data_IF_038123040325
#
_entry.id   IF_038123040325
#
_cell.length_a   1.000
_cell.length_b   1.000
_cell.length_c   1.000
_cell.angle_alpha   90.00
_cell.angle_beta   90.00
_cell.angle_gamma   90.00
#
_symmetry.space_group_name_H-M   'P 1'
#
loop_
_entity.id
_entity.type
_entity.pdbx_description
1 polymer ?
#
# COMPACT_ATOMS: atom_id res chain seq x y z
N UNK A 1 55.86 18.33 -11.62
CA UNK A 1 55.20 17.59 -12.58
C UNK A 1 53.44 17.34 -11.70
N UNK A 2 52.84 18.39 -11.58
CA UNK A 2 51.56 18.62 -10.86
C UNK A 2 50.96 19.91 -11.47
N UNK A 3 51.01 20.09 -13.12
CA UNK A 3 50.31 21.49 -13.75
C UNK A 3 49.55 20.71 -15.04
N UNK A 4 49.11 19.44 -14.99
CA UNK A 4 48.38 19.23 -15.90
C UNK A 4 47.02 18.54 -15.94
N UNK A 5 47.02 17.80 -14.67
CA UNK A 5 46.17 17.22 -13.95
C UNK A 5 45.30 17.73 -13.20
N UNK A 6 44.91 19.17 -12.40
CA UNK A 6 43.90 19.48 -11.74
C UNK A 6 42.43 20.00 -12.84
N UNK A 7 42.58 19.74 -13.70
CA UNK A 7 41.38 20.30 -14.18
C UNK A 7 40.73 19.41 -14.49
N UNK A 8 41.15 17.88 -14.69
CA UNK A 8 40.74 16.21 -14.92
C UNK A 8 40.63 16.40 -13.54
N UNK A 9 41.05 16.14 -12.32
CA UNK A 9 40.79 15.74 -11.18
C UNK A 9 39.43 16.81 -10.39
N UNK A 10 39.22 18.00 -11.00
CA UNK A 10 37.81 18.55 -10.93
C UNK A 10 37.06 17.87 -11.49
N UNK A 11 36.86 17.72 -12.90
CA UNK A 11 36.01 16.86 -13.58
C UNK A 11 35.55 15.37 -13.32
N UNK A 12 36.48 14.50 -12.93
CA UNK A 12 36.36 13.47 -12.07
C UNK A 12 35.75 13.62 -10.97
N UNK A 13 35.95 14.87 -10.17
CA UNK A 13 35.23 14.84 -8.58
C UNK A 13 33.79 15.03 -9.33
N UNK A 14 33.57 16.29 -9.98
CA UNK A 14 32.56 16.88 -10.70
C UNK A 14 31.20 15.64 -10.94
N UNK A 15 31.94 14.99 -11.84
CA UNK A 15 31.27 13.15 -12.49
C UNK A 15 31.28 12.86 -11.26
N UNK A 16 31.57 12.32 -10.17
CA UNK A 16 31.42 11.28 -8.88
C UNK A 16 30.72 11.81 -7.95
N UNK A 17 30.25 13.17 -7.80
CA UNK A 17 29.15 14.36 -7.46
C UNK A 17 27.90 13.93 -7.94
N UNK A 18 28.25 13.86 -9.23
CA UNK A 18 26.95 13.53 -10.18
C UNK A 18 26.40 12.13 -10.07
N UNK A 19 27.54 11.13 -10.57
CA UNK A 19 26.57 10.11 -10.10
C UNK A 19 26.11 9.96 -8.59
N UNK A 20 26.85 10.24 -7.39
CA UNK A 20 26.41 10.30 -6.21
C UNK A 20 25.53 10.42 -5.76
N UNK A 21 25.03 11.89 -6.92
CA UNK A 21 23.61 12.92 -6.42
C UNK A 21 22.15 11.81 -7.12
N UNK A 22 22.89 11.32 -9.04
CA UNK A 22 21.73 10.63 -9.45
C UNK A 22 21.30 9.22 -8.82
N UNK A 23 22.43 8.40 -7.94
CA UNK A 23 22.13 7.54 -7.37
C UNK A 23 21.35 7.65 -6.23
N UNK A 24 21.42 8.48 -5.14
CA UNK A 24 20.75 8.81 -3.74
C UNK A 24 19.32 9.19 -4.75
N UNK A 25 19.10 9.90 -5.34
CA UNK A 25 17.94 10.18 -6.07
C UNK A 25 16.93 9.42 -5.99
N UNK A 26 17.53 8.09 -6.96
CA UNK A 26 17.02 7.37 -7.22
C UNK A 26 16.59 6.06 -6.12
N UNK A 27 17.59 5.92 -5.21
CA UNK A 27 17.08 5.33 -4.14
C UNK A 27 16.57 5.72 -3.23
N UNK A 28 16.09 6.97 -3.13
CA UNK A 28 14.89 7.58 -2.54
C UNK A 28 13.47 7.43 -2.99
N UNK A 29 13.38 7.53 -4.62
CA UNK A 29 12.17 7.49 -5.53
C UNK A 29 12.09 5.64 -4.99
N UNK A 30 13.05 5.13 -5.11
CA UNK A 30 12.50 3.07 -5.00
C UNK A 30 11.97 3.24 -3.77
N UNK A 31 12.79 3.81 -2.51
CA UNK A 31 11.66 3.91 -1.19
C UNK A 31 10.47 4.24 -1.08
N UNK A 32 10.15 4.98 -1.38
CA UNK A 32 9.52 5.72 -1.59
C UNK A 32 7.90 5.45 -2.12
N UNK A 33 8.71 4.37 -3.53
CA UNK A 33 7.47 3.41 -4.05
C UNK A 33 7.44 2.40 -3.42
N UNK A 34 8.18 1.72 -2.44
CA UNK A 34 8.13 0.23 -1.77
C UNK A 34 7.18 0.22 -0.59
N UNK A 35 7.45 1.91 -0.11
CA UNK A 35 6.48 2.03 1.30
C UNK A 35 5.19 2.45 0.43
N UNK A 36 4.91 3.01 -0.70
CA UNK A 36 3.53 3.49 -0.89
C UNK A 36 2.63 1.98 -1.16
N UNK A 37 3.97 1.20 -2.20
CA UNK A 37 3.36 -0.39 -2.37
C UNK A 37 2.75 -1.32 -0.97
N UNK A 38 3.66 -1.25 -0.38
CA UNK A 38 3.29 -2.05 1.54
C UNK A 38 2.41 -1.13 1.64
N UNK A 39 2.15 0.03 2.25
CA UNK A 39 0.60 0.28 2.21
C UNK A 39 -0.31 0.05 1.58
N UNK A 40 -0.08 0.19 0.45
CA UNK A 40 -1.39 -0.50 -0.37
C UNK A 40 -1.82 -1.69 -0.16
N UNK A 41 -0.48 -2.72 -0.16
CA UNK A 41 -0.96 -4.20 0.80
C UNK A 41 -1.40 -4.46 1.31
N UNK A 42 -1.32 -3.34 2.83
CA UNK A 42 -1.36 -3.64 4.09
C UNK A 42 -3.15 -2.89 4.21
N UNK A 43 -3.37 -2.28 3.27
CA UNK A 43 -4.90 -1.61 3.25
C UNK A 43 -5.82 -2.56 2.78
N UNK A 44 -5.21 -3.44 1.41
CA UNK A 44 -5.66 -4.55 0.67
C UNK A 44 -5.93 -5.91 1.88
N UNK A 45 -4.67 -6.31 2.46
CA UNK A 45 -4.91 -7.08 3.29
C UNK A 45 -5.96 -7.17 5.00
N UNK A 46 -6.45 -5.20 5.56
CA UNK A 46 -7.14 -5.25 6.37
C UNK A 46 -8.18 -5.60 5.63
N UNK A 47 -8.90 -5.07 4.73
CA UNK A 47 -10.45 -5.33 3.84
C UNK A 47 -9.94 -6.71 3.59
N UNK A 48 -9.52 -7.44 2.95
CA UNK A 48 -9.39 -9.09 2.93
C UNK A 48 -9.87 -9.66 4.24
N UNK A 49 -9.33 -9.31 5.36
CA UNK A 49 -9.45 -9.55 6.66
C UNK A 49 -10.77 -9.43 6.81
N UNK A 50 -11.13 -8.27 6.83
CA UNK A 50 -12.23 -7.71 7.33
C UNK A 50 -13.57 -8.55 6.74
N UNK A 51 -13.68 -8.80 5.27
CA UNK A 51 -14.39 -9.03 3.97
C UNK A 51 -14.44 -10.84 4.92
N UNK A 52 -13.60 -11.37 5.40
CA UNK A 52 -13.62 -12.35 5.55
C UNK A 52 -13.90 -12.78 7.36
N UNK A 53 -14.13 -11.98 8.22
CA UNK A 53 -14.56 -12.03 9.44
C UNK A 53 -15.95 -11.62 8.78
N UNK A 54 -16.66 -10.76 7.92
CA UNK A 54 -17.98 -10.44 7.50
C UNK A 54 -18.59 -11.97 7.45
N UNK A 55 -18.11 -12.35 6.26
CA UNK A 55 -18.09 -14.12 5.59
C UNK A 55 -19.13 -15.31 6.93
N UNK A 56 -18.15 -15.02 7.78
CA UNK A 56 -18.15 -16.07 8.72
C UNK A 56 -18.90 -15.34 10.25
N UNK A 57 -20.11 -14.48 10.05
CA UNK A 57 -20.97 -14.29 11.08
C UNK A 57 -21.76 -15.17 11.09
N UNK A 58 -21.56 -15.68 12.42
CA UNK A 58 -23.56 -16.66 12.71
C UNK A 58 -23.82 -15.71 14.21
N UNK A 59 -23.66 -14.65 14.86
CA UNK A 59 -24.29 -14.00 16.10
C UNK A 59 -24.79 -12.73 15.81
N UNK A 60 -24.92 -12.19 15.97
CA UNK A 60 -26.06 -10.63 16.40
C UNK A 60 -25.06 -10.18 16.91
N UNK A 61 -23.89 -10.38 18.19
CA UNK A 61 -23.33 -10.20 18.88
C UNK A 61 -21.93 -9.71 18.26
N UNK A 62 -21.58 -10.84 16.70
CA UNK A 62 -20.49 -10.67 16.00
C UNK A 62 -20.51 -9.45 15.13
N UNK A 63 -22.14 -9.59 14.66
CA UNK A 63 -22.68 -8.39 13.51
C UNK A 63 -21.87 -6.96 14.33
N UNK A 64 -22.75 -6.95 15.62
CA UNK A 64 -22.19 -5.42 15.90
C UNK A 64 -20.65 -5.22 16.58
N UNK A 65 -19.70 -5.84 16.80
CA UNK A 65 -18.99 -6.12 16.80
C UNK A 65 -17.81 -5.77 16.11
N UNK A 66 -18.32 -6.30 14.29
CA UNK A 66 -17.58 -5.80 12.91
C UNK A 66 -18.14 -4.33 12.73
N UNK A 67 -19.64 -4.16 13.16
CA UNK A 67 -19.96 -2.53 12.74
C UNK A 67 -19.03 -1.23 13.22
N UNK A 68 -19.10 -1.65 15.03
CA UNK A 68 -17.93 -1.16 15.53
C UNK A 68 -16.59 -1.09 15.12
N UNK A 69 -16.10 -2.15 14.76
CA UNK A 69 -14.58 -2.01 13.80
C UNK A 69 -14.79 -1.59 12.76
N UNK A 70 -15.98 -1.52 11.78
CA UNK A 70 -15.99 -0.89 10.20
C UNK A 70 -16.30 0.99 10.99
N UNK A 71 -16.35 1.02 11.52
CA UNK A 71 -16.41 2.04 12.24
C UNK A 71 -15.34 2.94 12.52
N UNK A 72 -14.72 2.03 13.27
CA UNK A 72 -13.09 2.43 14.08
C UNK A 72 -11.99 2.63 12.94
N UNK A 73 -12.54 1.75 12.05
CA UNK A 73 -10.94 1.32 10.88
C UNK A 73 -11.90 2.05 9.92
N UNK A 74 -12.62 3.12 9.68
CA UNK A 74 -13.28 3.78 8.60
C UNK A 74 -13.43 2.95 7.15
N UNK A 75 -14.15 1.68 7.29
CA UNK A 75 -14.17 0.99 6.30
C UNK A 75 -15.77 1.19 6.09
N UNK A 76 -16.22 1.44 4.97
CA UNK A 76 -17.34 1.84 4.00
C UNK A 76 -17.71 0.85 3.41
N UNK A 77 -19.43 -0.40 3.32
CA UNK A 77 -19.59 -0.69 2.96
C UNK A 77 -20.35 0.17 1.61
N UNK A 78 -20.28 0.17 0.27
CA UNK A 78 -20.71 0.50 -0.57
C UNK A 78 -21.68 -0.27 -1.30
N UNK A 79 -21.80 -1.20 -1.24
CA UNK A 79 -22.62 -2.42 -2.14
C UNK A 79 -22.96 -3.79 -1.62
N UNK A 80 -23.72 -4.03 -1.34
CA UNK A 80 -23.83 -5.45 -0.78
C UNK A 80 -24.87 -6.59 -1.67
N UNK A 81 -25.07 -7.46 -2.55
CA UNK A 81 -26.07 -7.88 -3.15
C UNK A 81 -25.72 -9.41 -2.70
N UNK A 82 -26.25 -10.32 -3.31
CA UNK A 82 -26.68 -12.04 -2.70
C UNK A 82 -25.11 -12.90 -3.14
N UNK A 83 -24.71 -12.09 -4.41
CA UNK A 83 -23.12 -12.52 -4.59
C UNK A 83 -21.72 -11.85 -4.58
N UNK A 84 -22.31 -10.55 -4.15
CA UNK A 84 -20.80 -10.27 -4.00
C UNK A 84 -20.95 -8.77 -3.30
N UNK A 85 -19.90 -8.34 -2.25
CA UNK A 85 -19.97 -7.28 -1.47
C UNK A 85 -18.90 -6.17 -1.49
N UNK A 86 -18.81 -4.98 -1.70
CA UNK A 86 -17.95 -4.46 -2.03
C UNK A 86 -17.47 -3.13 -0.79
N UNK A 87 -16.47 -3.34 -0.63
CA UNK A 87 -15.55 -2.51 0.26
C UNK A 87 -14.44 -1.49 0.40
N UNK A 88 -14.74 -0.29 0.84
CA UNK A 88 -13.83 0.76 0.38
C UNK A 88 -12.98 0.97 1.70
N UNK A 89 -12.11 1.52 1.71
CA UNK A 89 -11.13 2.18 2.43
C UNK A 89 -9.73 3.13 2.22
N UNK A 90 -9.66 4.25 2.71
CA UNK A 90 -9.14 5.14 2.13
C UNK A 90 -8.26 5.28 0.56
N UNK A 91 -10.00 5.42 0.13
CA UNK A 91 -10.23 4.91 -1.81
C UNK A 91 -9.37 3.88 -2.52
N UNK A 92 -8.91 2.68 -1.41
CA UNK A 92 -9.04 1.81 -1.88
C UNK A 92 -10.06 0.91 -1.38
N UNK A 93 -10.36 0.23 -2.67
CA UNK A 93 -11.91 -0.38 -3.28
C UNK A 93 -11.57 -2.02 -3.20
N UNK A 94 -11.94 -3.34 -2.72
CA UNK A 94 -11.82 -4.55 -2.66
C UNK A 94 -13.72 -5.27 -2.94
N UNK A 95 -14.01 -5.87 -4.14
CA UNK A 95 -14.81 -6.70 -4.14
C UNK A 95 -14.76 -7.77 -4.10
N UNK A 96 -15.56 -8.59 -3.01
CA UNK A 96 -15.41 -9.78 -2.76
C UNK A 96 -16.52 -10.18 -3.08
N UNK A 97 -16.35 -11.71 -3.82
CA UNK A 97 -17.13 -12.40 -4.59
C UNK A 97 -17.97 -13.63 -3.32
N UNK A 98 -19.14 -13.62 -2.72
CA UNK A 98 -19.68 -14.87 -1.84
C UNK A 98 -19.93 -16.32 -2.94
N UNK A 99 -19.00 -16.94 -2.75
CA UNK A 99 -18.93 -18.29 -3.28
C UNK A 99 -20.02 -19.35 -2.32
N UNK A 100 -20.96 -19.92 -3.00
CA UNK A 100 -21.41 -20.46 -1.97
C UNK A 100 -21.19 -21.89 -2.92
N UNK A 101 -20.58 -22.37 -1.15
CA UNK A 101 -20.13 -24.03 -1.25
C UNK A 101 -21.14 -24.58 -0.95
N UNK A 102 -21.77 -25.17 -2.37
CA UNK A 102 -22.25 -26.75 -1.76
C UNK A 102 -21.66 -27.43 -1.26
#
# INVERSE_FOLDING_TARGET
>A
MWKGNDGFLLFESLLALFILTVGILFMIQIILFVRQQENQNQLYLELAIFAKEWEYIETKIDEQGLQEKAVRQKIQLIESSEDSFIIEKEGTILEIMILDVN
#
